data_IF_579789120894
#
_entry.id   IF_579789120894
#
_cell.length_a   1.000
_cell.length_b   1.000
_cell.length_c   1.000
_cell.angle_alpha   90.00
_cell.angle_beta   90.00
_cell.angle_gamma   90.00
#
_symmetry.space_group_name_H-M   'P 1'
#
loop_
_entity.id
_entity.type
_entity.pdbx_description
1 polymer ?
#
# COMPACT_ATOMS: atom_id res chain seq x y z
N UNK A 1 11.26 -18.17 -17.46
CA UNK A 1 10.29 -17.10 -17.58
C UNK A 1 10.56 -15.94 -16.53
N UNK A 2 11.36 -15.12 -16.88
CA UNK A 2 11.05 -13.84 -15.81
C UNK A 2 9.34 -13.81 -15.46
N UNK A 3 9.26 -14.62 -14.33
CA UNK A 3 7.88 -14.35 -14.05
C UNK A 3 8.03 -13.13 -13.05
N UNK A 4 6.90 -12.12 -13.44
CA UNK A 4 6.44 -11.38 -12.57
C UNK A 4 6.08 -11.15 -11.17
N UNK A 5 7.20 -11.41 -10.27
CA UNK A 5 7.41 -12.05 -9.10
C UNK A 5 5.90 -10.65 -8.09
N UNK A 6 6.01 -9.67 -8.83
CA UNK A 6 4.50 -8.93 -8.23
C UNK A 6 3.05 -9.52 -8.11
N UNK A 7 2.92 -10.63 -9.35
CA UNK A 7 2.09 -11.44 -9.92
C UNK A 7 1.89 -12.26 -9.41
N UNK A 8 2.32 -13.05 -8.22
CA UNK A 8 2.59 -13.98 -7.69
C UNK A 8 2.36 -14.11 -6.35
N UNK A 9 1.44 -14.85 -5.68
CA UNK A 9 0.95 -15.09 -4.84
C UNK A 9 2.15 -15.73 -3.36
N UNK A 10 3.14 -16.09 -3.71
CA UNK A 10 4.38 -16.52 -3.05
C UNK A 10 4.99 -14.61 -2.82
N UNK A 11 5.32 -14.60 -3.87
CA UNK A 11 6.28 -12.82 -3.27
C UNK A 11 5.66 -12.60 -2.10
N UNK A 12 3.94 -12.07 -1.99
CA UNK A 12 2.96 -11.02 -1.57
C UNK A 12 3.22 -12.11 0.14
N UNK A 13 2.81 -13.23 -0.17
CA UNK A 13 2.83 -14.22 1.16
C UNK A 13 3.75 -14.26 1.87
N UNK A 14 4.85 -14.65 1.15
CA UNK A 14 5.85 -15.86 1.87
C UNK A 14 7.20 -14.55 1.87
N UNK A 15 7.36 -14.07 1.03
CA UNK A 15 8.62 -13.01 0.82
C UNK A 15 8.45 -11.69 1.00
N UNK A 16 7.76 -10.63 0.91
CA UNK A 16 7.10 -9.81 0.99
C UNK A 16 7.25 -8.91 2.27
N UNK A 17 8.20 -8.15 2.75
CA UNK A 17 8.53 -7.43 3.75
C UNK A 17 8.81 -6.35 3.64
N UNK A 18 8.88 -5.31 4.63
CA UNK A 18 8.62 -3.62 3.83
C UNK A 18 10.52 -3.86 4.17
N UNK A 19 11.44 -3.07 3.07
CA UNK A 19 12.53 -2.84 3.12
C UNK A 19 13.12 -1.22 3.80
N UNK A 20 14.05 -0.90 4.00
CA UNK A 20 14.56 0.18 4.11
C UNK A 20 14.60 1.07 2.66
N UNK A 21 14.63 0.79 1.55
CA UNK A 21 14.48 1.35 0.52
C UNK A 21 12.74 1.90 0.03
N UNK A 22 11.73 0.90 0.70
CA UNK A 22 10.36 1.20 1.03
C UNK A 22 10.09 2.31 1.78
N UNK A 23 10.62 2.10 2.95
CA UNK A 23 10.20 3.40 4.22
C UNK A 23 10.87 4.27 3.89
N UNK A 24 12.26 5.04 2.88
CA UNK A 24 12.56 6.04 1.93
C UNK A 24 11.84 6.62 0.60
N UNK A 25 10.98 5.49 0.05
CA UNK A 25 9.76 6.06 -0.85
C UNK A 25 8.78 6.61 0.12
N UNK A 26 8.17 5.40 0.77
CA UNK A 26 6.65 6.04 1.88
C UNK A 26 7.16 7.33 2.62
N UNK A 27 8.53 7.51 2.83
CA UNK A 27 8.74 9.02 3.47
C UNK A 27 9.02 9.93 2.40
N UNK A 28 9.06 10.02 1.74
CA UNK A 28 9.37 11.14 0.19
C UNK A 28 7.80 11.19 -0.17
N UNK A 29 6.70 10.12 -0.07
CA UNK A 29 5.65 9.78 -0.71
C UNK A 29 5.11 11.04 0.20
N UNK A 30 4.81 11.20 1.53
CA UNK A 30 4.31 11.61 2.85
C UNK A 30 4.62 12.82 2.75
N UNK A 31 6.03 13.65 2.33
CA UNK A 31 6.21 14.73 1.94
C UNK A 31 5.75 15.16 1.23
N UNK A 32 5.86 14.31 -0.06
CA UNK A 32 5.22 15.26 -1.22
C UNK A 32 3.86 15.48 -1.26
N UNK A 33 3.02 15.05 -0.83
CA UNK A 33 1.50 14.09 -0.52
C UNK A 33 0.97 16.08 0.07
N UNK A 34 1.83 16.67 1.23
CA UNK A 34 1.83 17.00 1.98
C UNK A 34 0.71 17.02 3.31
N UNK A 35 0.13 16.11 3.32
CA UNK A 35 -1.19 15.53 4.38
C UNK A 35 -1.05 13.76 4.58
N UNK A 36 -1.91 13.65 5.76
CA UNK A 36 -2.24 12.14 5.75
C UNK A 36 -2.73 10.83 4.82
N UNK A 37 -2.13 10.09 4.87
CA UNK A 37 -1.81 9.25 4.27
C UNK A 37 -2.50 8.08 4.90
N UNK A 38 -3.83 7.20 4.42
CA UNK A 38 -4.05 5.55 5.51
C UNK A 38 -3.50 4.69 5.09
N UNK A 39 -3.50 3.33 5.77
CA UNK A 39 -2.53 2.72 5.55
C UNK A 39 -3.09 2.09 4.16
N UNK A 40 -3.90 1.68 3.89
CA UNK A 40 -4.84 1.36 2.44
C UNK A 40 -3.62 2.18 1.58
N UNK A 41 -3.57 3.36 1.23
CA UNK A 41 -3.65 4.50 0.34
C UNK A 41 -1.95 4.17 0.51
N UNK A 42 -1.03 3.86 1.32
CA UNK A 42 0.14 3.26 1.41
C UNK A 42 0.38 2.44 1.18
N UNK A 43 0.25 1.40 1.44
CA UNK A 43 0.08 -0.11 0.94
C UNK A 43 -0.02 0.16 -0.79
N UNK A 44 -1.26 0.73 -1.16
CA UNK A 44 -1.51 0.56 -2.64
C UNK A 44 -0.06 1.43 -3.45
N UNK A 45 0.31 2.54 -3.09
CA UNK A 45 1.56 3.43 -3.38
C UNK A 45 2.71 2.26 -3.28
N UNK A 46 2.77 1.68 -2.57
CA UNK A 46 3.75 1.00 -2.51
C UNK A 46 4.17 -0.43 -3.35
N UNK A 47 2.80 -0.95 -3.59
CA UNK A 47 2.16 -1.95 -4.15
C UNK A 47 2.60 -1.38 -5.92
N UNK A 48 2.19 0.04 -6.50
CA UNK A 48 2.42 0.80 -7.66
C UNK A 48 4.12 0.79 -7.41
N UNK A 49 4.65 1.14 -7.09
CA UNK A 49 6.03 1.38 -6.75
C UNK A 49 6.88 0.26 -7.51
N UNK A 50 6.53 -0.86 -6.82
CA UNK A 50 7.25 -2.30 -6.91
C UNK A 50 6.58 -2.27 -8.40
N UNK A 51 5.34 -2.62 -9.07
CA UNK A 51 4.93 -2.84 -10.47
C UNK A 51 6.11 -1.77 -11.42
N UNK A 52 6.08 -0.62 -11.01
CA UNK A 52 6.53 0.08 -11.73
C UNK A 52 8.37 -0.22 -11.83
N UNK A 53 8.53 -0.80 -10.50
CA UNK A 53 10.11 -0.98 -11.02
C UNK A 53 10.62 -1.83 -11.67
N UNK A 54 9.18 -2.95 -11.88
CA UNK A 54 9.68 -3.94 -12.05
C UNK A 54 8.95 -4.09 -13.41
N UNK A 55 8.66 -3.40 -14.09
CA UNK A 55 8.20 -3.31 -15.20
C UNK A 55 9.43 -2.09 -16.24
N UNK A 56 10.11 -1.46 -15.18
CA UNK A 56 11.10 -0.38 -16.10
C UNK A 56 12.88 -1.23 -16.05
N UNK A 57 12.55 -2.85 -15.36
CA UNK A 57 13.40 -4.02 -15.42
C UNK A 57 12.87 -4.60 -16.69
N UNK A 58 11.93 -4.53 -16.97
CA UNK A 58 12.01 -5.45 -18.03
C UNK A 58 12.01 -4.32 -19.19
N UNK A 59 11.07 -3.58 -19.49
CA UNK A 59 12.17 -2.70 -20.51
C UNK A 59 13.00 -2.32 -20.44
N UNK A 60 14.07 -1.92 -19.40
CA UNK A 60 15.58 -1.95 -19.60
C UNK A 60 16.08 -3.25 -20.54
N UNK A 61 15.69 -4.49 -20.40
CA UNK A 61 16.46 -5.72 -20.51
C UNK A 61 15.49 -5.81 -22.01
N UNK A 62 14.88 -5.23 -22.31
CA UNK A 62 13.68 -5.55 -23.68
C UNK A 62 14.65 -4.61 -24.75
N UNK A 63 15.36 -3.26 -23.93
CA UNK A 63 16.37 -2.32 -24.89
C UNK A 63 17.19 -2.50 -24.95
N UNK A 64 17.91 -3.69 -24.72
CA UNK A 64 19.23 -4.46 -24.82
C UNK A 64 18.89 -5.50 -26.43
N UNK A 65 18.12 -5.49 -27.37
CA UNK A 65 18.31 -5.84 -28.93
C UNK A 65 16.61 -5.85 -29.14
N UNK A 66 16.61 -6.43 -30.50
CA UNK A 66 15.33 -6.83 -31.38
C UNK A 66 14.61 -8.03 -30.13
N UNK A 67 13.66 -7.17 -30.08
CA UNK A 67 12.52 -8.73 -29.15
C UNK A 67 12.19 -9.80 -30.39
N UNK A 68 12.88 -11.13 -29.64
CA UNK A 68 12.53 -12.53 -30.46
C UNK A 68 10.92 -12.94 -30.24
N UNK A 69 10.67 -12.52 -31.86
CA UNK A 69 9.26 -13.36 -32.31
C UNK A 69 9.47 -14.11 -33.51
N UNK A 70 8.66 -15.21 -33.31
CA UNK A 70 9.14 -16.36 -34.52
C UNK A 70 8.94 -15.69 -36.01
N UNK A 71 7.77 -14.86 -36.12
CA UNK A 71 7.19 -14.17 -37.24
C UNK A 71 8.31 -12.99 -37.56
N UNK A 72 9.19 -12.46 -37.01
CA UNK A 72 10.05 -11.87 -37.25
C UNK A 72 11.13 -12.00 -38.20
N UNK A 73 12.04 -11.03 -38.78
CA UNK A 73 12.84 -11.77 -39.48
C UNK A 73 14.36 -10.94 -38.56
N UNK A 74 15.52 -12.07 -38.83
CA UNK A 74 16.88 -11.18 -38.08
C UNK A 74 17.37 -11.31 -39.06
N UNK A 75 18.98 -10.43 -39.04
CA UNK A 75 20.16 -10.12 -39.57
C UNK A 75 21.39 -11.26 -38.74
N UNK A 76 21.95 -11.41 -39.94
CA UNK A 76 23.58 -11.65 -38.77
C UNK A 76 24.31 -10.28 -38.67
N UNK A 77 24.60 -10.16 -37.04
CA UNK A 77 25.32 -9.29 -36.56
C UNK A 77 24.40 -8.36 -35.93
N UNK A 78 23.15 -9.08 -35.46
CA UNK A 78 22.10 -8.57 -34.95
C UNK A 78 21.53 -8.87 -33.38
N UNK A 79 21.15 -8.01 -32.39
CA UNK A 79 21.16 -8.39 -31.23
C UNK A 79 19.95 -8.88 -30.81
N UNK A 80 19.60 -10.28 -30.48
CA UNK A 80 18.37 -10.40 -30.15
C UNK A 80 18.21 -10.76 -28.89
N UNK A 81 16.96 -10.52 -27.81
CA UNK A 81 16.51 -10.71 -26.63
C UNK A 81 15.53 -11.93 -26.52
N UNK A 82 15.38 -12.72 -26.09
CA UNK A 82 14.71 -13.98 -26.02
C UNK A 82 13.88 -14.02 -24.59
N UNK A 83 12.48 -13.06 -24.72
CA UNK A 83 11.60 -13.46 -23.16
C UNK A 83 11.47 -14.72 -22.86
N UNK A 84 11.09 -15.25 -23.92
CA UNK A 84 11.19 -17.00 -23.15
C UNK A 84 11.92 -17.36 -22.57
N UNK A 85 13.32 -17.26 -22.75
CA UNK A 85 14.90 -17.46 -22.24
C UNK A 85 14.99 -16.70 -21.30
N UNK A 86 14.23 -15.89 -20.44
CA UNK A 86 14.57 -15.19 -19.09
C UNK A 86 15.45 -13.85 -19.84
N UNK A 87 14.86 -13.44 -20.90
CA UNK A 87 15.03 -12.18 -21.30
C UNK A 87 17.00 -12.42 -22.05
N UNK A 88 17.44 -13.73 -22.20
CA UNK A 88 19.01 -13.55 -22.63
C UNK A 88 19.17 -12.87 -23.78
N UNK A 89 20.12 -12.38 -23.94
CA UNK A 89 20.80 -11.69 -25.09
C UNK A 89 21.76 -12.33 -25.95
N UNK A 90 21.10 -12.79 -27.39
CA UNK A 90 22.11 -13.49 -28.23
C UNK A 90 22.59 -12.75 -29.40
N UNK A 91 23.40 -12.93 -29.87
CA UNK A 91 23.94 -12.52 -31.18
C UNK A 91 23.49 -13.32 -32.62
N UNK A 92 22.90 -12.92 -33.33
CA UNK A 92 22.84 -14.02 -34.58
C UNK A 92 24.21 -13.94 -35.71
N UNK A 93 24.48 -15.56 -35.22
CA UNK A 93 25.91 -15.59 -36.04
C UNK A 93 25.42 -16.30 -37.55
N UNK A 94 23.98 -16.63 -37.89
CA UNK A 94 24.22 -17.38 -39.05
C UNK A 94 22.30 -17.58 -39.18
N UNK A 95 21.97 -17.58 -40.96
CA UNK A 95 20.65 -17.65 -41.26
C UNK A 95 21.11 -18.48 -42.41
N UNK A 96 19.68 -19.66 -42.54
CA UNK A 96 19.41 -20.27 -43.33
C UNK A 96 17.62 -20.78 -43.37
N UNK A 97 17.66 -21.27 -44.58
CA UNK A 97 16.21 -22.13 -45.41
C UNK A 97 15.82 -23.12 -43.83
N UNK A 98 14.73 -22.94 -43.13
CA UNK A 98 14.24 -23.97 -42.91
C UNK A 98 13.71 -25.19 -43.37
N UNK A 99 13.52 -26.45 -43.23
CA UNK A 99 12.89 -27.56 -43.68
C UNK A 99 12.17 -28.07 -42.60
N UNK A 100 10.93 -27.96 -43.23
CA UNK A 100 9.73 -29.09 -42.31
C UNK A 100 8.37 -28.89 -43.76
N UNK A 101 7.99 -30.26 -43.56
CA UNK A 101 6.86 -30.23 -44.58
C UNK A 101 5.65 -29.70 -43.98
N UNK A 102 5.23 -29.48 -42.94
CA UNK A 102 4.37 -29.43 -42.43
C UNK A 102 3.92 -27.58 -42.14
N UNK A 103 5.69 -27.42 -42.06
CA UNK A 103 5.09 -25.83 -41.01
C UNK A 103 5.00 -24.20 -42.37
N UNK A 104 5.86 -24.99 -44.17
CA UNK A 104 5.98 -24.25 -45.36
C UNK A 104 6.91 -23.33 -45.41
N UNK A 105 7.12 -22.68 -45.76
CA UNK A 105 8.39 -21.48 -45.99
C UNK A 105 8.61 -20.66 -44.66
N UNK A 106 9.47 -21.61 -44.21
CA UNK A 106 10.50 -20.23 -42.74
C UNK A 106 12.33 -20.49 -42.89
N UNK A 107 12.19 -19.47 -41.92
CA UNK A 107 14.03 -19.30 -41.62
C UNK A 107 14.33 -19.90 -40.48
N UNK A 108 15.66 -20.52 -40.13
CA UNK A 108 16.56 -20.57 -39.03
C UNK A 108 17.49 -19.58 -38.73
N UNK A 109 17.77 -19.21 -37.66
CA UNK A 109 18.67 -18.68 -37.09
C UNK A 109 19.35 -19.18 -36.35
N UNK A 110 20.59 -18.55 -36.19
CA UNK A 110 21.62 -19.74 -35.40
C UNK A 110 22.19 -18.47 -34.38
N UNK A 111 21.90 -18.29 -33.54
CA UNK A 111 22.21 -17.52 -32.21
C UNK A 111 23.14 -17.84 -31.27
N UNK A 112 24.38 -17.34 -31.12
CA UNK A 112 25.35 -17.15 -30.06
C UNK A 112 25.00 -16.72 -29.06
N UNK A 113 24.49 -17.52 -27.90
CA UNK A 113 24.90 -16.53 -26.11
C UNK A 113 25.87 -17.02 -25.65
N UNK A 114 26.03 -16.56 -24.59
CA UNK A 114 27.52 -17.12 -23.63
C UNK A 114 27.44 -18.86 -23.27
N UNK A 115 26.48 -18.87 -23.03
CA UNK A 115 26.36 -20.56 -22.52
C UNK A 115 26.41 -21.33 -23.61
N UNK A 116 26.45 -20.84 -25.15
CA UNK A 116 26.98 -21.58 -26.27
C UNK A 116 26.21 -21.36 -27.56
N UNK A 117 26.20 -22.30 -28.75
CA UNK A 117 24.82 -22.01 -29.55
C UNK A 117 23.43 -22.68 -29.85
N UNK A 118 22.32 -21.83 -30.26
CA UNK A 118 21.09 -22.50 -30.34
C UNK A 118 20.13 -21.95 -31.65
N UNK A 119 19.92 -22.74 -32.29
CA UNK A 119 18.54 -22.57 -33.45
C UNK A 119 17.67 -22.20 -33.08
N UNK A 120 16.86 -21.42 -33.95
CA UNK A 120 15.60 -20.49 -33.72
C UNK A 120 14.86 -20.26 -34.85
N UNK A 121 13.44 -20.48 -35.15
CA UNK A 121 13.11 -20.14 -36.32
C UNK A 121 12.51 -18.49 -36.33
N UNK A 122 12.39 -18.04 -37.45
CA UNK A 122 12.45 -16.76 -38.19
C UNK A 122 11.21 -16.63 -39.16
N UNK A 123 10.64 -15.58 -39.11
CA UNK A 123 9.71 -15.81 -40.62
C UNK A 123 8.49 -16.90 -40.06
N UNK A 124 8.30 -17.27 -39.09
CA UNK A 124 7.27 -18.50 -39.26
C UNK A 124 6.10 -17.51 -38.43
N UNK A 125 5.08 -17.23 -39.63
CA UNK A 125 3.99 -16.40 -39.59
C UNK A 125 2.93 -17.11 -38.25
N UNK A 126 2.61 -18.34 -38.10
CA UNK A 126 1.98 -19.09 -37.08
C UNK A 126 2.82 -20.17 -36.21
N UNK A 127 2.59 -19.16 -34.95
CA UNK A 127 3.54 -20.36 -33.57
C UNK A 127 2.78 -19.76 -32.70
N UNK A 128 2.91 -20.21 -31.62
CA UNK A 128 2.95 -20.26 -30.48
C UNK A 128 3.03 -18.65 -29.66
N UNK A 129 4.23 -18.38 -29.86
CA UNK A 129 5.10 -17.75 -29.23
C UNK A 129 4.92 -16.56 -30.38
N UNK A 130 3.84 -16.38 -31.17
CA UNK A 130 3.51 -15.06 -32.06
C UNK A 130 2.19 -14.30 -31.41
N UNK A 131 1.51 -15.63 -30.91
CA UNK A 131 0.00 -15.63 -30.03
C UNK A 131 0.25 -14.94 -28.59
N UNK A 132 1.17 -15.79 -28.18
CA UNK A 132 1.34 -16.19 -26.92
C UNK A 132 2.61 -15.52 -26.36
N UNK A 133 2.69 -14.15 -25.80
CA UNK A 133 4.10 -14.30 -24.64
C UNK A 133 5.00 -12.85 -25.45
N UNK A 134 4.59 -12.58 -26.48
CA UNK A 134 5.25 -11.11 -26.97
C UNK A 134 4.64 -9.69 -26.95
N UNK A 135 2.71 -10.04 -26.36
CA UNK A 135 1.87 -9.39 -26.46
C UNK A 135 1.27 -9.52 -25.25
N UNK A 136 1.47 -10.44 -24.35
CA UNK A 136 0.76 -10.55 -22.92
C UNK A 136 1.77 -9.98 -21.97
N UNK A 137 3.04 -10.27 -21.89
CA UNK A 137 4.00 -9.61 -21.18
C UNK A 137 3.93 -8.19 -21.24
N UNK A 138 2.80 -7.52 -22.25
CA UNK A 138 2.69 -6.30 -22.31
C UNK A 138 1.21 -5.93 -22.34
N UNK A 139 0.18 -7.06 -21.98
CA UNK A 139 -0.90 -7.03 -22.17
C UNK A 139 -1.44 -6.37 -20.60
N UNK A 140 -0.95 -4.99 -20.50
CA UNK A 140 -1.68 -4.67 -19.30
C UNK A 140 -3.19 -5.05 -18.63
N UNK A 141 -3.85 -5.36 -19.70
CA UNK A 141 -5.11 -5.92 -19.06
C UNK A 141 -5.46 -7.12 -18.56
N UNK A 142 -4.49 -7.96 -18.60
CA UNK A 142 -4.49 -8.97 -17.85
C UNK A 142 -3.81 -9.34 -16.85
N UNK A 143 -3.03 -8.15 -16.37
CA UNK A 143 -1.79 -8.18 -14.94
C UNK A 143 -2.83 -7.83 -13.64
N UNK A 144 -2.88 -8.20 -12.56
CA UNK A 144 -3.45 -7.40 -11.17
C UNK A 144 -2.99 -5.94 -11.14
N UNK A 145 -4.04 -5.16 -11.02
CA UNK A 145 -3.46 -3.94 -10.78
C UNK A 145 -3.39 -4.02 -8.85
N UNK A 146 -2.45 -2.69 -8.69
CA UNK A 146 -1.93 -2.43 -7.51
C UNK A 146 -3.36 -2.68 -6.27
N UNK A 147 -4.49 -2.05 -6.79
CA UNK A 147 -5.94 -2.42 -5.76
C UNK A 147 -6.22 -3.69 -5.54
N UNK A 148 -5.96 -4.47 -6.71
CA UNK A 148 -6.49 -6.09 -6.59
C UNK A 148 -5.43 -6.95 -5.96
N UNK A 149 -4.01 -6.45 -6.10
CA UNK A 149 -2.82 -6.92 -5.27
C UNK A 149 -3.10 -6.93 -4.13
N UNK A 150 -3.36 -5.53 -3.68
CA UNK A 150 -4.01 -4.87 -2.43
C UNK A 150 -5.49 -5.72 -1.55
N UNK A 151 -6.13 -5.82 -2.62
CA UNK A 151 -7.60 -6.58 -1.73
C UNK A 151 -6.90 -7.77 -1.87
N UNK A 152 -6.40 -8.66 -2.32
CA UNK A 152 -5.75 -10.30 -1.75
C UNK A 152 -5.02 -10.35 -1.18
N UNK A 153 -4.51 -9.67 -0.57
CA UNK A 153 -2.94 -9.94 0.24
C UNK A 153 -2.82 -8.89 1.27
N UNK A 154 -4.01 -8.10 1.55
CA UNK A 154 -4.06 -6.81 2.44
C UNK A 154 -3.47 -7.38 3.73
N UNK A 155 -3.77 -8.51 4.31
CA UNK A 155 -3.14 -8.80 5.87
C UNK A 155 -1.59 -8.67 6.22
N UNK A 156 -1.38 -9.74 4.90
CA UNK A 156 0.43 -9.61 4.95
C UNK A 156 0.88 -8.24 4.60
N UNK A 157 0.37 -7.47 3.75
CA UNK A 157 0.85 -6.16 3.42
C UNK A 157 1.05 -5.36 4.64
N UNK A 158 -0.42 -5.01 5.17
CA UNK A 158 -0.69 -3.82 6.39
C UNK A 158 0.63 -4.49 7.29
N UNK A 159 0.19 -5.59 7.37
CA UNK A 159 1.21 -6.60 9.27
C UNK A 159 2.82 -5.81 8.86
N UNK A 160 3.00 -6.38 7.69
CA UNK A 160 4.48 -5.71 7.44
C UNK A 160 4.96 -4.30 7.58
N UNK A 161 3.62 -3.46 6.84
CA UNK A 161 3.77 -2.21 7.00
C UNK A 161 3.47 -1.14 8.01
N UNK A 162 2.66 -2.05 8.78
CA UNK A 162 2.65 -1.76 10.49
C UNK A 162 3.97 -1.33 11.17
N UNK A 163 4.17 -3.02 11.02
CA UNK A 163 5.68 -3.19 12.04
C UNK A 163 6.47 -2.29 11.42
N UNK A 164 7.02 -2.04 10.28
CA UNK A 164 8.04 -0.86 9.82
C UNK A 164 7.02 0.67 10.36
N UNK A 165 6.27 0.88 9.99
CA UNK A 165 6.05 1.92 10.47
C UNK A 165 6.00 2.29 12.15
N UNK A 166 5.78 1.17 13.01
CA UNK A 166 5.14 1.48 14.20
C UNK A 166 6.74 1.19 15.03
N UNK A 167 7.41 0.22 14.57
CA UNK A 167 8.63 -0.33 15.25
C UNK A 167 9.69 -0.44 14.21
N UNK A 168 9.96 -0.40 13.31
CA UNK A 168 11.14 -0.04 12.63
C UNK A 168 11.99 0.71 13.13
N UNK A 169 12.93 0.91 12.17
CA UNK A 169 14.44 1.55 12.82
C UNK A 169 14.06 2.92 12.40
N UNK A 170 13.28 3.03 11.46
CA UNK A 170 12.56 4.74 10.84
C UNK A 170 11.18 4.93 12.00
N UNK A 171 10.39 4.60 12.75
CA UNK A 171 9.51 4.34 13.33
C UNK A 171 9.20 5.83 13.78
N UNK A 172 10.34 6.70 14.49
CA UNK A 172 10.00 7.81 15.04
C UNK A 172 9.89 9.38 13.57
N UNK A 173 10.26 8.63 12.83
CA UNK A 173 10.08 10.15 11.38
C UNK A 173 8.45 9.77 11.18
N UNK A 174 7.68 8.29 11.55
CA UNK A 174 6.24 8.53 11.03
C UNK A 174 5.31 8.60 12.65
N UNK A 175 4.12 8.81 12.36
CA UNK A 175 2.93 9.22 13.34
C UNK A 175 1.77 8.83 13.05
N UNK A 176 0.98 8.26 13.70
CA UNK A 176 -0.18 7.72 13.50
C UNK A 176 -1.28 8.98 13.74
N UNK A 177 -1.94 9.12 13.37
CA UNK A 177 -3.35 10.24 13.30
C UNK A 177 -4.63 10.03 12.98
N UNK A 178 -5.52 9.50 13.63
CA UNK A 178 -7.00 9.12 13.31
C UNK A 178 -6.72 7.82 12.34
N UNK A 179 -6.48 7.31 12.00
CA UNK A 179 -5.93 6.00 11.71
C UNK A 179 -5.53 6.45 10.25
N UNK A 180 -4.23 7.47 10.06
CA UNK A 180 -3.30 7.75 8.92
C UNK A 180 -2.20 8.04 9.00
N UNK A 181 -1.19 7.77 8.79
CA UNK A 181 0.04 8.11 8.88
C UNK A 181 0.51 9.09 7.84
N UNK A 182 1.22 10.38 8.93
CA UNK A 182 2.18 11.32 8.07
C UNK A 182 3.65 11.26 9.13
N UNK A 183 4.42 11.99 8.89
CA UNK A 183 5.72 12.32 8.92
C UNK A 183 5.60 13.08 10.41
N UNK A 184 6.09 12.54 11.48
CA UNK A 184 6.43 13.80 13.03
C UNK A 184 6.96 14.80 12.48
N UNK A 185 7.99 15.69 11.81
CA UNK A 185 8.73 16.61 11.75
C UNK A 185 7.63 17.39 10.58
N UNK A 186 6.04 16.86 10.50
CA UNK A 186 5.08 17.59 9.75
C UNK A 186 4.36 18.31 10.69
N UNK A 187 4.33 17.77 12.08
CA UNK A 187 3.44 18.41 12.75
C UNK A 187 4.13 19.53 13.39
N UNK A 188 3.08 20.57 13.92
CA UNK A 188 3.42 21.56 14.73
C UNK A 188 3.83 21.07 16.46
N UNK A 189 4.81 21.47 17.27
CA UNK A 189 5.47 20.94 18.38
C UNK A 189 4.05 22.01 19.09
N UNK A 190 3.19 21.50 19.58
CA UNK A 190 1.77 21.44 20.24
C UNK A 190 2.63 21.58 22.19
N UNK A 191 2.91 22.46 22.67
CA UNK A 191 3.14 22.40 23.79
C UNK A 191 1.96 22.53 24.74
N UNK A 192 1.56 22.14 26.32
CA UNK A 192 1.01 22.75 27.42
C UNK A 192 -0.08 23.80 27.12
N UNK A 193 0.89 24.79 27.12
CA UNK A 193 0.61 26.02 27.17
C UNK A 193 -0.84 26.26 26.28
N UNK A 194 -0.45 25.54 25.02
CA UNK A 194 -1.62 25.59 23.63
C UNK A 194 -2.43 24.81 23.91
N UNK A 195 -2.41 23.61 24.75
CA UNK A 195 -3.61 22.73 25.53
C UNK A 195 -4.64 23.92 27.00
N UNK A 196 -3.44 24.31 27.53
CA UNK A 196 -4.43 25.33 28.63
C UNK A 196 -4.99 26.31 27.91
N UNK A 197 -4.71 27.21 27.00
CA UNK A 197 -5.49 28.18 25.76
C UNK A 197 -6.71 27.41 25.18
N UNK A 198 -6.60 26.54 24.66
CA UNK A 198 -8.01 25.27 24.38
C UNK A 198 -8.87 24.90 25.41
N UNK A 199 -8.64 24.75 26.96
CA UNK A 199 -9.12 24.23 27.48
C UNK A 199 -9.79 25.54 28.43
N UNK A 200 -8.89 26.62 28.28
CA UNK A 200 -9.64 28.01 28.50
C UNK A 200 -10.79 28.52 28.10
N UNK A 201 -10.61 28.22 26.74
CA UNK A 201 -11.79 28.68 25.51
C UNK A 201 -12.61 28.00 25.46
N UNK A 202 -12.56 26.34 25.79
CA UNK A 202 -14.28 25.56 26.05
C UNK A 202 -14.88 25.91 27.39
N UNK A 203 -14.12 26.08 28.28
CA UNK A 203 -14.46 26.27 29.21
C UNK A 203 -15.11 27.43 29.70
N UNK A 204 -14.95 28.57 29.23
CA UNK A 204 -15.38 30.01 29.25
C UNK A 204 -16.84 29.95 27.78
N UNK A 205 -16.61 29.03 27.04
CA UNK A 205 -17.70 28.57 25.84
C UNK A 205 -19.03 27.80 26.85
N UNK A 206 -18.22 27.22 27.64
CA UNK A 206 -19.24 26.10 27.90
C UNK A 206 -19.84 24.95 27.42
N UNK A 207 -19.06 24.86 25.97
CA UNK A 207 -19.72 24.31 25.24
C UNK A 207 -19.34 23.33 23.80
N UNK A 208 -18.47 22.17 22.98
CA UNK A 208 -17.81 21.84 22.43
C UNK A 208 -17.57 22.88 21.50
N UNK A 209 -16.19 22.92 21.01
CA UNK A 209 -15.73 23.40 19.86
C UNK A 209 -14.95 23.16 18.66
N UNK A 210 -15.04 23.21 17.45
CA UNK A 210 -14.10 22.89 16.58
C UNK A 210 -12.54 23.17 17.11
N UNK A 211 -12.01 22.59 15.89
CA UNK A 211 -10.00 22.63 16.43
C UNK A 211 -10.14 24.05 15.61
N UNK A 212 -10.90 24.17 14.74
CA UNK A 212 -10.81 25.63 13.81
C UNK A 212 -11.22 27.22 14.42
N UNK A 213 -11.88 26.57 15.66
CA UNK A 213 -12.01 27.62 16.37
C UNK A 213 -11.31 28.14 17.60
N UNK A 214 -10.67 27.07 17.98
CA UNK A 214 -8.87 26.94 18.88
C UNK A 214 -8.05 27.27 18.67
N UNK A 215 -8.04 26.91 16.92
CA UNK A 215 -6.42 27.71 16.36
C UNK A 215 -6.73 29.33 16.17
N UNK A 216 -7.95 29.46 16.80
CA UNK A 216 -7.71 31.62 16.59
C UNK A 216 -7.10 32.03 17.51
N UNK A 217 -7.13 31.96 18.93
CA UNK A 217 -6.19 31.70 19.53
C UNK A 217 -4.98 31.52 20.50
N UNK A 218 -4.64 30.20 19.73
CA UNK A 218 -4.01 29.48 19.61
C UNK A 218 -3.04 29.92 18.66
N UNK A 219 -1.69 30.54 19.28
CA UNK A 219 -0.53 31.59 17.98
C UNK A 219 0.12 30.29 17.80
N UNK A 220 -0.33 29.63 16.42
CA UNK A 220 0.59 28.74 15.94
C UNK A 220 1.25 29.33 14.78
N UNK A 221 2.00 28.98 14.45
CA UNK A 221 3.27 29.25 12.76
C UNK A 221 2.55 29.57 11.91
N UNK A 222 2.01 30.64 11.49
CA UNK A 222 1.16 31.05 10.41
C UNK A 222 1.40 30.56 9.20
N UNK A 223 2.83 30.46 9.16
CA UNK A 223 3.45 29.77 7.43
C UNK A 223 3.46 28.34 7.45
N UNK A 224 2.73 27.65 8.22
CA UNK A 224 2.83 26.22 8.20
C UNK A 224 0.82 25.93 8.02
N UNK A 225 0.93 24.68 6.73
CA UNK A 225 0.11 24.50 6.52
C UNK A 225 -1.24 24.53 7.20
N UNK A 226 -2.54 25.09 6.84
CA UNK A 226 -3.60 25.33 7.75
C UNK A 226 -4.26 23.85 8.37
N UNK A 227 -3.68 22.81 7.38
CA UNK A 227 -4.01 21.53 7.54
C UNK A 227 -2.98 20.43 8.27
N UNK A 228 -2.11 20.83 8.62
CA UNK A 228 -1.37 20.27 9.15
C UNK A 228 -1.49 21.01 10.84
N UNK A 229 -1.56 22.34 10.85
CA UNK A 229 -1.90 22.86 12.03
C UNK A 229 -3.40 22.29 12.50
N UNK A 230 -4.51 21.87 11.33
CA UNK A 230 -5.46 21.30 12.35
C UNK A 230 -5.19 19.90 12.92
N UNK A 231 -4.48 19.61 11.91
CA UNK A 231 -3.79 17.94 12.70
C UNK A 231 -2.99 18.15 14.06
N UNK A 232 -2.55 19.05 13.96
CA UNK A 232 -1.45 18.56 15.14
C UNK A 232 -1.95 18.99 16.16
N UNK A 233 -2.98 20.15 16.61
CA UNK A 233 -3.75 20.30 17.12
C UNK A 233 -4.68 18.94 17.75
N UNK A 234 -5.29 18.55 16.93
CA UNK A 234 -6.32 17.53 16.98
C UNK A 234 -5.05 16.10 17.80
N UNK A 235 -4.41 15.93 17.01
CA UNK A 235 -3.05 14.70 17.89
C UNK A 235 -3.24 14.96 18.81
N UNK A 236 -2.40 16.43 19.20
CA UNK A 236 -2.27 16.74 20.83
C UNK A 236 -3.54 16.99 21.63
N UNK A 237 -4.46 17.34 21.43
CA UNK A 237 -5.65 16.91 21.90
C UNK A 237 -6.41 15.95 22.12
N UNK A 238 -6.33 14.64 21.69
CA UNK A 238 -6.65 12.96 21.37
C UNK A 238 -5.76 12.66 22.34
N UNK A 239 -4.35 12.88 22.22
CA UNK A 239 -3.67 12.65 23.93
C UNK A 239 -3.61 13.33 25.10
N UNK A 240 -4.37 14.26 25.00
CA UNK A 240 -4.71 15.07 26.44
C UNK A 240 -5.38 14.44 27.37
N UNK A 241 -5.54 13.69 27.82
CA UNK A 241 -7.35 13.09 29.25
C UNK A 241 -7.66 14.26 29.54
N UNK A 242 -7.62 15.47 29.38
CA UNK A 242 -8.58 16.76 29.87
C UNK A 242 -9.62 17.15 28.84
N UNK A 243 -9.63 16.41 27.68
CA UNK A 243 -10.37 16.92 26.56
C UNK A 243 -10.97 15.21 25.74
N UNK A 244 -12.16 15.77 25.51
CA UNK A 244 -12.81 14.36 24.65
C UNK A 244 -13.44 14.55 23.57
N UNK A 245 -13.29 14.13 22.68
CA UNK A 245 -13.84 14.13 21.21
C UNK A 245 -15.07 13.67 20.91
N UNK A 246 -15.83 14.62 20.94
CA UNK A 246 -17.08 14.56 20.69
C UNK A 246 -17.89 14.82 19.08
N UNK A 247 -19.06 14.12 18.49
CA UNK A 247 -19.29 14.15 17.31
C UNK A 247 -20.73 14.79 17.71
N UNK A 248 -21.09 16.16 16.46
CA UNK A 248 -22.80 16.54 16.40
C UNK A 248 -22.52 16.92 15.12
N UNK A 249 -23.58 16.38 14.56
CA UNK A 249 -24.25 17.02 13.28
C UNK A 249 -23.00 16.28 12.06
N UNK A 250 -22.21 15.12 12.48
CA UNK A 250 -21.31 14.79 11.60
C UNK A 250 -19.69 15.62 11.61
N UNK A 251 -20.30 16.57 12.39
CA UNK A 251 -18.31 17.11 12.74
C UNK A 251 -17.96 16.56 13.94
N UNK A 252 -16.65 16.47 14.19
CA UNK A 252 -15.80 16.21 15.08
C UNK A 252 -15.74 17.42 16.19
N UNK A 253 -15.97 17.82 17.38
CA UNK A 253 -15.31 18.26 18.09
C UNK A 253 -14.67 18.49 19.55
N UNK A 254 -14.42 18.99 20.01
CA UNK A 254 -13.58 19.13 21.06
C UNK A 254 -14.25 19.66 22.50
N UNK A 255 -14.64 18.94 23.37
CA UNK A 255 -15.12 19.23 24.61
C UNK A 255 -14.28 18.64 26.06
N UNK A 256 -14.48 18.92 27.32
CA UNK A 256 -13.74 19.00 28.17
C UNK A 256 -14.89 17.94 29.24
N UNK A 257 -13.66 16.42 29.54
CA UNK A 257 -14.59 15.31 30.50
C UNK A 257 -15.03 16.45 31.60
N UNK A 258 -14.45 17.05 32.53
CA UNK A 258 -14.89 17.53 33.89
C UNK A 258 -16.28 18.54 33.43
N UNK A 259 -16.63 18.93 32.40
CA UNK A 259 -17.62 19.70 32.26
C UNK A 259 -19.12 18.71 31.76
N UNK A 260 -18.80 17.26 31.68
CA UNK A 260 -19.73 16.67 30.67
C UNK A 260 -20.87 15.83 31.95
N UNK A 261 -22.05 15.47 31.70
CA UNK A 261 -22.86 15.45 32.49
C UNK A 261 -22.34 14.03 33.17
N UNK A 262 -22.41 13.91 34.25
CA UNK A 262 -22.61 12.27 35.07
C UNK A 262 -22.79 11.14 34.41
N UNK A 263 -23.38 11.05 33.61
CA UNK A 263 -23.91 10.30 32.89
C UNK A 263 -23.01 9.68 31.72
N UNK A 264 -23.07 10.39 31.11
CA UNK A 264 -21.40 10.24 30.33
C UNK A 264 -20.30 9.45 30.66
N UNK A 265 -19.93 10.19 31.87
CA UNK A 265 -18.80 9.77 32.57
C UNK A 265 -18.96 8.04 33.29
N UNK A 266 -20.06 7.85 33.37
CA UNK A 266 -20.48 6.83 34.98
C UNK A 266 -22.06 6.46 34.00
N UNK A 267 -21.98 5.26 33.84
CA UNK A 267 -23.13 4.43 33.29
C UNK A 267 -24.47 4.38 34.48
N UNK A 268 -25.58 4.96 33.95
CA UNK A 268 -26.69 5.14 35.00
C UNK A 268 -27.25 3.63 36.05
N UNK A 269 -27.24 4.12 36.99
CA UNK A 269 -28.10 3.07 37.61
C UNK A 269 -28.88 1.91 36.82
N UNK A 270 -29.55 2.88 36.34
CA UNK A 270 -30.93 2.16 35.44
C UNK A 270 -30.37 1.26 34.58
N UNK A 271 -29.07 1.68 34.26
CA UNK A 271 -28.76 0.96 32.99
C UNK A 271 -26.98 0.16 33.11
N UNK A 272 -26.93 0.10 34.78
CA UNK A 272 -26.04 -1.45 34.90
C UNK A 272 -26.54 -2.40 34.75
N UNK A 273 -26.23 -3.70 33.88
CA UNK A 273 -26.64 -4.56 34.22
C UNK A 273 -26.44 -5.19 35.53
N UNK A 274 -27.47 -6.23 35.91
CA UNK A 274 -27.48 -6.67 36.98
C UNK A 274 -27.80 -8.23 36.92
N UNK A 275 -27.23 -8.98 37.04
CA UNK A 275 -27.36 -10.48 36.45
C UNK A 275 -28.76 -10.95 37.21
N UNK A 276 -29.13 -11.45 36.39
CA UNK A 276 -30.34 -12.68 36.99
C UNK A 276 -29.91 -13.87 37.12
N UNK A 277 -29.78 -14.52 38.11
CA UNK A 277 -29.43 -15.55 38.75
C UNK A 277 -29.85 -16.75 37.63
N UNK A 278 -29.84 -17.64 36.79
CA UNK A 278 -30.25 -18.50 36.11
C UNK A 278 -29.48 -19.92 36.26
N UNK A 279 -29.87 -21.03 36.17
CA UNK A 279 -29.51 -22.29 36.18
C UNK A 279 -29.13 -22.55 34.52
N UNK A 280 -27.70 -22.54 34.93
CA UNK A 280 -27.17 -23.10 33.50
C UNK A 280 -27.67 -24.53 32.71
N UNK A 281 -27.86 -25.38 33.74
CA UNK A 281 -28.36 -26.60 32.99
C UNK A 281 -29.46 -26.60 32.23
N UNK A 282 -30.47 -25.46 32.20
CA UNK A 282 -31.41 -25.26 31.74
C UNK A 282 -31.66 -24.60 30.50
N UNK A 283 -30.16 -24.29 30.18
CA UNK A 283 -29.69 -23.98 28.48
C UNK A 283 -30.05 -24.95 27.61
N UNK A 284 -29.65 -24.73 26.67
CA UNK A 284 -29.85 -25.15 25.53
C UNK A 284 -28.18 -24.92 24.86
N UNK A 285 -28.06 -26.22 24.16
CA UNK A 285 -26.58 -26.72 23.54
C UNK A 285 -26.24 -25.36 22.45
N UNK A 286 -27.39 -25.04 21.96
CA UNK A 286 -27.22 -23.55 20.99
C UNK A 286 -27.09 -22.25 21.90
N UNK A 287 -27.96 -22.19 22.94
CA UNK A 287 -27.75 -20.94 23.90
C UNK A 287 -26.55 -21.03 24.69
N UNK A 288 -25.49 -22.40 25.10
CA UNK A 288 -24.73 -21.97 25.07
C UNK A 288 -23.57 -21.78 24.58
N UNK A 289 -23.82 -22.20 23.40
CA UNK A 289 -22.97 -21.49 22.15
C UNK A 289 -22.82 -19.75 22.29
N UNK A 290 -24.09 -19.32 22.20
CA UNK A 290 -24.48 -17.95 21.69
C UNK A 290 -23.89 -17.24 23.41
N UNK A 291 -23.72 -17.50 24.59
CA UNK A 291 -23.24 -17.08 25.68
C UNK A 291 -22.03 -17.23 26.03
N UNK A 292 -21.40 -18.61 25.44
CA UNK A 292 -19.55 -18.39 24.98
C UNK A 292 -19.19 -17.49 23.93
N UNK A 293 -20.22 -17.18 22.99
CA UNK A 293 -19.47 -16.28 21.48
C UNK A 293 -19.67 -14.41 22.70
N UNK A 294 -20.31 -14.45 23.49
CA UNK A 294 -20.66 -12.93 24.30
C UNK A 294 -19.94 -12.85 25.23
N UNK A 295 -19.22 -13.52 25.97
CA UNK A 295 -18.59 -13.43 26.85
C UNK A 295 -16.71 -13.68 26.53
#
# INVERSE_FOLDING_TARGET
MLQRQTQTATFWRDQFDVQNDDIEFLYNLLLDTQGPLTLAQLATALIEEYLRQEEAKIRSELSKGAVYMPKEQFAVGQKVVFPALDFTVGEVIGVRDGQNPEFGDFKVIKVQFEEGQREFASSLARHRLNQGNGNNMLDEDALLSAVEIYSLYQEEINDSLLYALEEGDRHQDFVEVDNAWLLADMLADIHVGYLNIAEAMIEVQAKPLKTSQLLTEVDLDGTMNPVMRTISLDHALSNDSRFDRVTSNGESLWFLRRLEPEPVLSTPSLLRYSPIPYNRALLSVELLQIEWELD
#
